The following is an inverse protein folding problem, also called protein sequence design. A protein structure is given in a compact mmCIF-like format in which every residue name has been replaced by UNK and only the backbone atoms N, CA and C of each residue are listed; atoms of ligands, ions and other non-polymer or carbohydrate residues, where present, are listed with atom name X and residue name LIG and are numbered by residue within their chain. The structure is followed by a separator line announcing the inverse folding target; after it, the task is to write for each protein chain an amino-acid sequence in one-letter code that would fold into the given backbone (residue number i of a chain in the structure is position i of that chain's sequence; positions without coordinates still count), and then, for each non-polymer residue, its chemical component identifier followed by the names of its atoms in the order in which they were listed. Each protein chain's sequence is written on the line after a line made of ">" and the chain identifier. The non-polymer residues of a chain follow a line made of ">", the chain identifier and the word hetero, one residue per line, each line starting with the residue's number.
data_IF_336457896082
#
_entry.id   IF_336457896082
#
_cell.length_a   1.000
_cell.length_b   1.000
_cell.length_c   1.000
_cell.angle_alpha   90.00
_cell.angle_beta   90.00
_cell.angle_gamma   90.00
#
_symmetry.space_group_name_H-M   'P 1'
#
loop_
_entity.id
_entity.type
_entity.pdbx_description
1 polymer ?
#
# COMPACT_ATOMS: atom_id res chain seq x y z
N UNK A 1 26.30 -5.70 16.63
CA UNK A 1 26.57 -4.46 15.72
C UNK A 1 24.54 -4.39 15.26
N UNK A 2 24.39 -2.83 15.34
CA UNK A 2 22.41 -3.07 15.51
C UNK A 2 22.78 -2.83 13.84
N UNK A 3 21.59 -2.96 13.05
CA UNK A 3 21.39 -2.82 11.57
C UNK A 3 19.76 -2.52 12.04
N UNK A 4 19.80 -1.43 10.56
CA UNK A 4 18.84 -0.38 10.39
C UNK A 4 18.33 -0.82 9.08
N UNK A 5 17.06 -0.91 8.79
CA UNK A 5 16.89 -1.34 7.27
C UNK A 5 15.47 -0.62 7.29
N UNK A 6 15.04 0.76 6.09
CA UNK A 6 16.52 0.42 4.85
C UNK A 6 17.73 1.13 6.22
N UNK A 7 18.65 1.33 5.21
CA UNK A 7 20.19 1.94 6.13
C UNK A 7 19.70 3.13 6.11
N UNK A 8 19.80 3.89 7.34
CA UNK A 8 19.69 5.65 7.13
C UNK A 8 21.28 6.14 6.61
N UNK A 9 20.92 7.34 5.65
CA UNK A 9 21.69 8.13 5.05
C UNK A 9 23.13 8.89 6.14
N UNK A 10 22.12 8.94 6.79
CA UNK A 10 23.82 9.39 7.83
C UNK A 10 23.49 9.01 9.27
N UNK A 11 24.39 8.35 9.68
CA UNK A 11 24.03 7.70 11.43
C UNK A 11 25.49 7.47 11.55
N UNK A 12 25.11 7.83 12.90
CA UNK A 12 26.68 8.39 13.98
C UNK A 12 26.15 7.86 15.12
N UNK A 13 26.79 7.22 15.53
CA UNK A 13 27.08 6.34 17.12
C UNK A 13 27.67 6.97 17.44
N UNK A 14 27.78 7.75 19.51
CA UNK A 14 28.78 8.23 20.12
C UNK A 14 29.19 7.43 21.73
N UNK A 15 29.86 7.64 21.98
CA UNK A 15 29.61 7.33 23.59
C UNK A 15 28.76 7.84 24.63
N UNK A 16 28.04 6.56 25.22
CA UNK A 16 26.90 7.15 26.12
C UNK A 16 25.95 6.45 25.60
N UNK A 17 25.30 5.65 27.14
CA UNK A 17 23.58 5.21 26.44
C UNK A 17 22.90 6.06 27.15
N UNK A 18 21.53 5.93 26.45
CA UNK A 18 20.28 6.56 26.90
C UNK A 18 19.47 5.15 27.72
N UNK A 19 18.51 5.42 28.39
CA UNK A 19 17.67 4.21 29.11
C UNK A 19 16.70 4.99 29.12
N UNK A 20 15.86 3.93 28.52
CA UNK A 20 14.17 4.38 28.35
C UNK A 20 13.35 4.06 29.83
N UNK A 21 13.20 4.62 30.54
CA UNK A 21 12.19 4.53 32.10
C UNK A 21 11.19 4.49 31.41
N UNK A 22 10.48 3.48 32.40
CA UNK A 22 8.59 3.51 32.07
C UNK A 22 7.92 4.52 33.02
N UNK A 23 8.37 5.37 33.42
CA UNK A 23 7.90 6.71 34.18
C UNK A 23 8.21 7.66 33.17
N UNK A 24 8.54 7.66 32.24
CA UNK A 24 8.65 8.89 31.05
C UNK A 24 7.68 8.78 30.00
N UNK A 25 7.54 9.33 28.85
CA UNK A 25 6.57 9.71 27.70
C UNK A 25 6.79 9.91 26.74
N UNK A 26 5.88 9.35 25.71
CA UNK A 26 5.71 9.91 24.31
C UNK A 26 5.40 11.18 24.50
N UNK A 27 5.80 12.30 23.85
CA UNK A 27 4.99 13.53 24.08
C UNK A 27 5.34 14.07 22.34
N UNK A 28 4.08 13.95 22.21
CA UNK A 28 3.41 15.21 20.68
C UNK A 28 3.71 16.23 20.71
N UNK A 29 4.16 17.16 20.52
CA UNK A 29 4.68 18.55 20.61
C UNK A 29 2.90 18.97 19.84
N UNK A 30 3.06 20.34 20.29
CA UNK A 30 1.65 20.71 19.93
C UNK A 30 1.12 21.58 18.77
N UNK A 31 2.35 21.50 17.99
CA UNK A 31 2.35 21.95 16.50
C UNK A 31 1.84 20.81 15.81
N UNK A 32 2.54 19.94 16.21
CA UNK A 32 2.09 18.28 15.47
C UNK A 32 0.64 18.28 15.40
N UNK A 33 -0.19 17.71 13.91
CA UNK A 33 -1.40 17.68 13.72
C UNK A 33 -2.41 16.35 14.47
N UNK A 34 -3.38 16.17 14.56
CA UNK A 34 -4.02 15.37 15.37
C UNK A 34 -3.23 13.61 15.05
N UNK A 35 -3.18 13.26 13.40
CA UNK A 35 -2.55 12.50 13.10
C UNK A 35 -1.28 11.72 13.60
N UNK A 36 -0.15 12.76 14.01
CA UNK A 36 0.92 12.29 14.73
C UNK A 36 0.44 11.89 16.17
N UNK A 37 -0.69 12.16 16.96
CA UNK A 37 -1.08 11.58 17.81
C UNK A 37 -1.60 9.80 17.44
N UNK A 38 -2.19 9.78 16.89
CA UNK A 38 -2.94 8.55 16.52
C UNK A 38 -1.44 7.26 16.23
N UNK A 39 -0.23 8.01 15.16
CA UNK A 39 0.96 7.64 15.23
C UNK A 39 1.64 7.08 16.23
N UNK A 40 1.59 8.15 17.29
CA UNK A 40 2.19 7.71 18.91
C UNK A 40 1.62 6.55 19.40
N UNK A 41 0.20 6.22 19.41
CA UNK A 41 -0.62 4.96 19.83
C UNK A 41 -0.20 3.79 19.18
N UNK A 42 -0.22 3.97 17.87
CA UNK A 42 0.68 2.67 17.51
C UNK A 42 2.20 2.61 17.78
N UNK A 43 2.89 3.49 17.53
CA UNK A 43 4.39 3.52 17.96
C UNK A 43 4.49 3.20 19.96
N UNK A 44 3.54 3.43 20.58
CA UNK A 44 3.72 2.80 21.88
C UNK A 44 3.04 1.66 21.83
N UNK A 45 2.37 1.17 21.31
CA UNK A 45 1.76 -0.38 21.36
C UNK A 45 3.22 -0.89 20.55
N UNK A 46 3.93 -0.91 19.80
CA UNK A 46 5.14 -1.02 19.31
C UNK A 46 6.61 -1.44 20.58
N UNK A 47 6.64 -0.20 20.85
CA UNK A 47 7.62 0.02 21.86
C UNK A 47 6.95 -0.90 23.24
N UNK A 48 6.18 -0.76 23.37
CA UNK A 48 5.73 -1.57 24.47
C UNK A 48 6.13 -3.30 24.83
N UNK A 49 5.90 -4.13 23.22
CA UNK A 49 6.72 -5.58 22.60
C UNK A 49 7.85 -5.68 22.92
N UNK A 50 8.90 -4.39 22.78
CA UNK A 50 9.91 -4.76 23.06
C UNK A 50 10.97 -3.75 23.93
N UNK A 51 10.03 -3.28 25.08
CA UNK A 51 10.51 -2.67 26.50
C UNK A 51 9.89 -3.23 27.64
N UNK A 52 8.55 -4.51 27.61
CA UNK A 52 8.31 -5.03 28.68
C UNK A 52 7.20 -4.12 29.48
N UNK A 53 6.59 -2.63 28.91
CA UNK A 53 6.13 -1.42 29.62
C UNK A 53 5.54 -0.69 28.64
N UNK A 54 4.37 0.03 29.05
CA UNK A 54 3.73 0.94 27.82
C UNK A 54 4.02 2.66 28.99
N UNK A 55 4.59 3.38 27.74
CA UNK A 55 5.24 4.67 28.10
C UNK A 55 3.76 5.31 27.90
N UNK A 56 3.24 6.41 28.80
CA UNK A 56 1.97 7.13 28.78
C UNK A 56 2.60 8.40 27.23
N UNK A 57 1.36 8.45 26.47
CA UNK A 57 1.22 9.35 25.74
C UNK A 57 0.73 11.04 25.97
N UNK A 58 1.41 12.41 26.22
CA UNK A 58 0.92 13.26 26.60
C UNK A 58 1.34 14.47 25.09
N UNK A 59 0.61 15.47 24.70
CA UNK A 59 0.62 16.62 24.43
C UNK A 59 1.55 17.65 24.80
N UNK A 60 2.60 18.25 24.13
CA UNK A 60 2.64 19.44 24.91
C UNK A 60 4.65 19.64 25.16
N UNK A 61 5.20 19.86 25.83
CA UNK A 61 6.43 20.52 26.14
C UNK A 61 7.39 19.04 27.22
N UNK A 62 8.24 18.27 26.21
CA UNK A 62 9.39 17.10 26.64
C UNK A 62 9.20 17.94 27.91
N UNK A 63 10.14 16.52 28.59
CA UNK A 63 10.68 16.81 30.36
C UNK A 63 12.11 15.67 29.98
N UNK A 64 13.02 16.34 30.36
CA UNK A 64 14.27 15.46 30.13
C UNK A 64 14.21 14.22 30.43
N UNK A 65 14.35 13.03 29.88
CA UNK A 65 14.15 11.69 29.34
C UNK A 65 13.08 11.46 28.77
N UNK A 66 11.99 12.03 28.05
CA UNK A 66 11.10 11.70 27.37
C UNK A 66 11.40 11.58 25.81
N UNK A 67 10.71 10.68 24.80
CA UNK A 67 10.58 10.83 23.93
C UNK A 67 9.72 12.10 23.04
N UNK A 68 10.15 13.04 22.75
CA UNK A 68 9.85 14.06 21.72
C UNK A 68 9.67 13.78 20.57
N UNK A 69 8.39 13.67 19.68
CA UNK A 69 7.58 13.85 18.18
C UNK A 69 7.21 15.64 18.34
N UNK A 70 8.23 16.05 16.90
CA UNK A 70 7.94 17.09 16.59
C UNK A 70 8.49 17.21 15.07
N UNK A 71 7.48 18.56 14.75
CA UNK A 71 7.61 18.49 13.03
C UNK A 71 8.67 20.00 12.93
N UNK A 72 9.34 19.70 12.08
CA UNK A 72 10.08 20.76 11.54
C UNK A 72 9.94 21.09 9.85
N UNK A 73 8.98 21.91 8.96
CA UNK A 73 8.51 22.38 8.01
C UNK A 73 9.77 22.62 7.18
N UNK A 74 11.06 22.59 7.57
CA UNK A 74 12.45 23.20 6.75
C UNK A 74 12.66 21.74 5.94
N UNK A 75 12.46 20.55 6.74
CA UNK A 75 12.91 19.25 6.22
C UNK A 75 11.49 18.67 5.22
N UNK A 76 12.08 17.86 4.02
CA UNK A 76 11.32 17.69 3.13
C UNK A 76 10.19 16.56 3.63
N UNK A 77 9.47 16.77 3.32
CA UNK A 77 7.96 15.78 3.84
C UNK A 77 7.97 14.38 4.38
N UNK A 78 9.05 13.42 3.42
CA UNK A 78 9.59 11.96 4.13
C UNK A 78 10.55 12.19 4.85
N UNK A 79 11.54 13.60 5.26
CA UNK A 79 12.87 13.31 5.97
C UNK A 79 12.44 13.26 7.64
N UNK A 80 13.05 12.97 8.17
CA UNK A 80 13.44 12.88 9.39
C UNK A 80 14.91 12.69 10.22
N UNK A 81 14.80 13.35 11.31
CA UNK A 81 16.72 13.49 12.15
C UNK A 81 15.68 12.43 13.53
N UNK A 82 16.40 12.12 13.82
CA UNK A 82 16.39 11.01 15.22
C UNK A 82 17.98 11.28 16.29
N UNK A 83 17.30 11.86 17.27
CA UNK A 83 19.17 12.52 18.31
C UNK A 83 18.38 11.55 19.50
N UNK A 84 19.68 10.63 19.85
CA UNK A 84 19.74 10.00 21.31
C UNK A 84 20.64 10.46 21.72
N UNK A 85 20.58 10.89 23.16
CA UNK A 85 21.18 11.71 23.74
C UNK A 85 20.94 11.49 25.46
N UNK A 86 22.04 12.02 25.97
CA UNK A 86 22.15 12.22 27.58
C UNK A 86 20.43 12.92 28.05
N UNK A 87 19.84 13.95 27.34
CA UNK A 87 18.18 14.37 27.66
C UNK A 87 17.51 13.74 27.37
N UNK A 88 17.48 12.71 26.51
CA UNK A 88 16.48 12.12 26.20
C UNK A 88 16.28 11.49 24.57
N UNK A 89 15.11 11.25 23.95
CA UNK A 89 15.10 11.02 22.59
C UNK A 89 13.98 12.38 21.57
N UNK A 90 14.45 12.95 20.56
CA UNK A 90 14.25 13.41 20.03
C UNK A 90 13.80 13.34 18.60
N UNK A 91 12.79 12.73 17.90
CA UNK A 91 12.15 12.72 16.63
C UNK A 91 11.64 13.94 16.12
N UNK A 92 12.39 14.56 14.82
CA UNK A 92 11.85 15.46 14.27
C UNK A 92 11.71 14.93 12.67
N UNK A 93 10.01 15.00 12.10
CA UNK A 93 10.00 15.15 10.90
C UNK A 93 9.65 15.82 10.04
N UNK A 94 9.58 15.94 8.92
CA UNK A 94 9.19 17.55 7.54
C UNK A 94 7.63 16.60 7.68
N UNK A 95 6.49 15.78 8.04
CA UNK A 95 5.54 15.84 8.07
C UNK A 95 5.04 14.83 8.96
N UNK A 96 4.03 14.52 9.42
CA UNK A 96 3.43 12.88 10.27
C UNK A 96 3.97 12.00 9.47
N UNK A 97 4.46 11.79 8.25
CA UNK A 97 4.90 10.73 7.31
C UNK A 97 6.52 10.61 7.86
N UNK A 98 7.13 11.93 7.84
CA UNK A 98 8.52 11.57 8.12
C UNK A 98 8.60 11.56 9.49
N UNK A 99 8.02 11.82 10.55
CA UNK A 99 7.79 11.34 11.54
C UNK A 99 7.52 10.24 11.84
N UNK A 100 6.84 9.10 11.29
CA UNK A 100 6.69 8.19 11.42
C UNK A 100 7.57 7.28 11.24
N UNK A 101 8.24 7.69 9.51
CA UNK A 101 9.46 6.93 9.60
C UNK A 101 10.95 6.87 10.69
N UNK A 102 10.77 7.61 11.05
CA UNK A 102 11.84 7.94 12.72
C UNK A 102 11.16 7.21 13.55
N UNK A 103 10.03 6.96 13.68
CA UNK A 103 9.29 5.79 14.74
C UNK A 103 9.64 4.81 14.50
N UNK A 104 9.47 4.19 13.21
CA UNK A 104 10.24 3.24 12.85
C UNK A 104 11.67 2.99 12.86
N UNK A 105 12.64 3.94 12.76
CA UNK A 105 13.46 3.61 13.11
C UNK A 105 13.71 3.38 14.79
N UNK A 106 13.30 4.22 15.57
CA UNK A 106 13.46 4.28 16.99
C UNK A 106 12.96 2.71 17.49
N UNK A 107 11.75 2.30 16.77
CA UNK A 107 10.89 0.97 17.34
C UNK A 107 12.32 -0.04 16.43
N UNK A 108 12.95 -0.18 15.58
CA UNK A 108 14.09 -0.96 15.38
C UNK A 108 15.27 -1.11 15.90
N UNK A 109 15.66 0.00 16.78
CA UNK A 109 16.64 0.39 17.51
C UNK A 109 16.18 -0.59 19.09
N UNK A 110 14.83 -0.49 19.49
CA UNK A 110 14.58 -0.91 20.47
C UNK A 110 14.28 -2.40 20.33
N UNK A 111 13.90 -3.02 19.09
CA UNK A 111 13.62 -4.46 18.96
C UNK A 111 15.21 -4.82 18.91
N UNK A 112 16.15 -4.43 19.35
CA UNK A 112 17.74 -4.74 19.09
C UNK A 112 18.14 -4.45 20.39
N UNK A 113 18.06 -3.68 20.80
CA UNK A 113 18.46 -3.08 22.45
C UNK A 113 18.20 -3.34 23.65
N UNK A 114 16.60 -3.34 22.92
CA UNK A 114 15.53 -2.98 24.80
C UNK A 114 15.52 -1.39 25.04
N UNK A 115 15.85 -1.27 26.19
CA UNK A 115 15.57 0.15 26.62
C UNK A 115 17.24 1.03 26.73
N UNK A 116 17.99 0.27 26.47
CA UNK A 116 19.64 0.94 26.64
C UNK A 116 20.08 1.03 25.06
N UNK A 117 19.63 2.37 24.99
CA UNK A 117 20.24 2.83 23.87
C UNK A 117 21.38 3.86 23.42
N UNK A 118 22.28 3.27 22.15
CA UNK A 118 23.53 4.05 22.41
C UNK A 118 23.32 5.54 22.20
N UNK A 119 24.25 6.50 22.75
CA UNK A 119 23.89 7.97 22.03
C UNK A 119 23.90 8.04 20.35
N UNK A 120 23.05 8.61 19.62
CA UNK A 120 22.98 8.48 18.22
C UNK A 120 22.59 9.63 17.86
N UNK A 121 23.41 9.88 16.77
CA UNK A 121 22.57 10.88 15.58
C UNK A 121 22.24 10.17 14.21
N UNK A 122 20.92 10.53 13.89
CA UNK A 122 20.51 10.28 12.71
C UNK A 122 19.55 10.97 11.52
N UNK A 123 20.28 11.38 10.46
CA UNK A 123 19.12 12.18 9.36
C UNK A 123 18.85 10.96 8.23
N UNK A 124 18.19 11.29 7.92
CA UNK A 124 17.38 10.45 6.74
C UNK A 124 16.27 10.79 5.74
N UNK A 125 16.30 10.69 4.54
CA UNK A 125 15.22 10.77 3.78
C UNK A 125 15.28 9.27 2.71
N UNK A 126 14.02 9.10 2.30
CA UNK A 126 14.11 7.92 0.90
C UNK A 126 14.79 8.98 -0.23
N UNK A 127 15.65 7.89 -1.17
CA UNK A 127 15.70 8.28 -2.12
C UNK A 127 15.14 8.52 -3.27
N UNK A 128 13.84 7.39 -2.91
CA UNK A 128 12.79 7.03 -4.19
C UNK A 128 11.38 7.04 -3.47
N UNK A 129 10.82 8.30 -3.74
CA UNK A 129 9.58 9.36 -3.42
C UNK A 129 8.47 7.89 -3.20
N UNK A 130 8.21 6.97 -3.98
CA UNK A 130 7.29 5.81 -4.04
C UNK A 130 7.65 4.44 -4.00
N UNK A 131 7.70 3.82 -3.09
CA UNK A 131 8.32 2.62 -2.59
C UNK A 131 7.15 1.41 -2.50
N UNK A 132 6.76 0.91 -3.88
CA UNK A 132 5.79 0.30 -3.95
C UNK A 132 6.15 -1.22 -3.38
N UNK A 133 5.19 -2.03 -2.95
CA UNK A 133 5.02 -3.53 -3.41
C UNK A 133 3.55 -4.02 -3.54
N UNK A 134 3.73 -4.66 -5.30
CA UNK A 134 2.69 -5.32 -6.03
C UNK A 134 2.28 -6.82 -5.47
N UNK A 135 0.95 -7.00 -4.60
CA UNK A 135 0.75 -8.30 -4.11
C UNK A 135 -0.06 -9.01 -5.03
N UNK A 136 0.31 -10.15 -5.87
CA UNK A 136 -0.89 -11.21 -6.46
C UNK A 136 -1.16 -11.97 -5.38
N UNK A 137 -3.05 -11.35 -5.37
CA UNK A 137 -3.99 -11.59 -4.67
C UNK A 137 -4.68 -12.80 -5.39
N UNK A 138 -4.59 -13.17 -6.62
CA UNK A 138 -5.47 -14.04 -7.36
C UNK A 138 -4.79 -15.20 -7.96
N UNK A 139 -3.38 -15.37 -8.42
CA UNK A 139 -2.77 -16.14 -8.72
C UNK A 139 -2.52 -16.98 -7.61
N UNK A 140 -3.36 -18.56 -7.20
CA UNK A 140 -2.87 -19.72 -6.18
C UNK A 140 -3.67 -19.25 -4.75
N UNK A 141 -4.30 -18.70 -4.45
CA UNK A 141 -5.20 -18.18 -2.96
C UNK A 141 -5.66 -16.40 -3.00
N UNK A 142 -6.40 -16.42 -2.54
CA UNK A 142 -6.90 -15.28 -1.47
C UNK A 142 -6.31 -15.19 -0.15
N UNK A 143 -5.94 -13.82 0.20
CA UNK A 143 -4.97 -13.85 1.27
C UNK A 143 -6.10 -13.63 2.08
N UNK A 144 -6.66 -13.84 3.84
CA UNK A 144 -7.17 -13.25 4.81
C UNK A 144 -6.97 -11.75 5.07
N UNK A 145 -7.74 -10.84 5.86
CA UNK A 145 -7.37 -9.70 5.79
C UNK A 145 -6.53 -9.64 7.31
N UNK A 146 -6.19 -10.73 7.92
CA UNK A 146 -5.30 -10.66 8.96
C UNK A 146 -3.99 -10.64 8.08
N UNK A 147 -3.23 -11.38 7.41
CA UNK A 147 -2.42 -11.70 6.22
C UNK A 147 -2.25 -10.06 6.06
N UNK A 148 -2.81 -9.51 5.45
CA UNK A 148 -2.83 -8.38 4.43
C UNK A 148 -2.70 -7.44 5.69
N UNK A 149 -3.33 -7.41 6.93
CA UNK A 149 -2.98 -5.93 7.64
C UNK A 149 -1.55 -6.42 8.56
N UNK A 150 -0.82 -7.89 8.96
CA UNK A 150 0.51 -8.53 9.03
C UNK A 150 1.89 -7.92 7.82
N UNK A 151 0.97 -7.67 6.16
CA UNK A 151 1.73 -7.59 5.07
C UNK A 151 1.90 -5.88 5.17
N UNK A 152 0.90 -4.91 5.69
CA UNK A 152 1.16 -3.58 5.94
C UNK A 152 1.83 -3.32 7.15
N UNK A 153 1.95 -4.24 8.06
CA UNK A 153 2.64 -3.47 9.23
C UNK A 153 4.30 -3.72 9.10
N UNK A 154 4.25 -4.95 8.31
CA UNK A 154 5.89 -4.99 7.69
C UNK A 154 6.06 -4.06 6.65
N UNK A 155 4.97 -3.72 5.66
CA UNK A 155 5.72 -2.80 5.02
C UNK A 155 5.97 -1.33 5.70
N UNK A 156 5.15 -0.94 6.49
CA UNK A 156 5.46 0.11 7.63
C UNK A 156 6.55 0.24 8.10
N UNK A 157 7.27 -0.94 8.95
CA UNK A 157 8.09 -1.27 9.72
C UNK A 157 9.43 -1.10 8.90
N UNK A 158 9.53 -1.13 7.38
CA UNK A 158 10.49 -0.99 6.29
C UNK A 158 10.33 0.44 5.37
N UNK A 159 9.05 0.92 6.02
CA UNK A 159 9.02 2.64 5.06
C UNK A 159 8.76 2.10 3.54
N UNK A 160 7.98 1.32 3.09
CA UNK A 160 7.09 1.22 2.12
C UNK A 160 5.84 2.07 2.21
N UNK A 161 5.32 2.75 1.54
CA UNK A 161 4.44 3.86 1.20
C UNK A 161 3.48 3.53 0.27
N UNK A 162 3.56 2.58 -0.50
CA UNK A 162 2.30 2.03 -1.42
C UNK A 162 2.12 0.25 -1.75
N UNK A 163 1.03 0.18 -2.01
CA UNK A 163 0.80 -1.60 -1.75
C UNK A 163 -0.50 -1.14 -2.90
N UNK A 164 -0.57 -2.42 -4.18
CA UNK A 164 -1.41 -2.25 -5.07
C UNK A 164 -1.75 -3.84 -4.64
N UNK A 165 -2.95 -4.59 -4.76
CA UNK A 165 -3.18 -6.20 -5.07
C UNK A 165 -3.62 -6.17 -6.61
N UNK A 166 -2.56 -7.16 -7.23
CA UNK A 166 -3.58 -7.34 -8.79
C UNK A 166 -4.75 -8.77 -8.51
N UNK A 167 -5.79 -7.79 -8.85
CA UNK A 167 -6.84 -8.70 -8.99
C UNK A 167 -7.73 -8.80 -10.60
N UNK A 168 -7.20 -10.04 -10.74
CA UNK A 168 -8.24 -10.71 -12.17
C UNK A 168 -9.68 -10.56 -11.50
N UNK A 169 -10.07 -11.76 -10.84
CA UNK A 169 -11.50 -12.14 -10.30
C UNK A 169 -11.98 -12.42 -9.25
N UNK A 170 -10.84 -11.79 -7.80
CA UNK A 170 -10.53 -11.88 -6.37
C UNK A 170 -11.26 -10.98 -5.61
N UNK A 171 -12.60 -10.36 -6.24
CA UNK A 171 -13.15 -8.89 -5.37
C UNK A 171 -14.80 -9.59 -6.09
N UNK A 172 -15.50 -9.29 -4.87
CA UNK A 172 -16.79 -9.49 -5.34
C UNK A 172 -17.45 -8.43 -5.78
N UNK A 173 -17.21 -8.41 -7.36
CA UNK A 173 -18.21 -7.64 -8.08
C UNK A 173 -19.58 -8.17 -8.36
N UNK A 174 -20.58 -7.08 -7.88
CA UNK A 174 -21.65 -7.40 -8.21
C UNK A 174 -22.63 -8.63 -9.48
N UNK A 175 -21.92 -8.08 -10.26
CA UNK A 175 -22.34 -8.69 -11.66
C UNK A 175 -21.15 -10.08 -11.90
N UNK A 176 -20.37 -10.32 -10.87
CA UNK A 176 -19.83 -11.62 -11.22
C UNK A 176 -19.99 -12.66 -10.42
N UNK A 177 -21.48 -13.39 -10.38
CA UNK A 177 -22.08 -14.43 -9.45
C UNK A 177 -21.92 -15.54 -10.05
N UNK A 178 -21.13 -15.70 -11.11
CA UNK A 178 -21.09 -16.88 -11.81
C UNK A 178 -19.44 -17.35 -11.24
N UNK A 179 -18.34 -16.19 -11.22
CA UNK A 179 -16.98 -16.14 -11.31
C UNK A 179 -17.07 -16.32 -9.73
N UNK A 180 -17.61 -15.64 -9.33
CA UNK A 180 -17.28 -15.73 -7.53
C UNK A 180 -17.98 -17.34 -6.46
N UNK A 181 -19.31 -17.87 -6.82
CA UNK A 181 -19.61 -18.27 -6.62
C UNK A 181 -19.41 -19.44 -5.43
N UNK A 182 -18.28 -20.31 -5.97
CA UNK A 182 -17.67 -21.08 -5.07
C UNK A 182 -16.22 -20.97 -4.90
N UNK A 183 -15.99 -19.65 -4.38
CA UNK A 183 -14.62 -19.21 -4.07
C UNK A 183 -15.01 -18.12 -2.92
N UNK A 184 -13.97 -17.50 -1.90
CA UNK A 184 -14.04 -16.10 -1.33
C UNK A 184 -13.44 -15.03 -1.45
N UNK A 185 -14.17 -14.34 -2.41
CA UNK A 185 -13.34 -13.08 -2.92
C UNK A 185 -13.39 -12.07 -1.79
N UNK A 186 -12.19 -11.05 -1.87
CA UNK A 186 -12.21 -9.91 -1.23
C UNK A 186 -13.81 -9.01 -1.31
N UNK A 187 -14.15 -8.46 -0.18
CA UNK A 187 -14.98 -7.97 -0.29
C UNK A 187 -15.28 -6.33 -0.37
N UNK A 188 -16.33 -5.77 -1.04
CA UNK A 188 -15.78 -3.80 -0.73
C UNK A 188 -15.49 -3.52 1.08
N UNK A 189 -16.33 -3.96 2.20
CA UNK A 189 -15.98 -3.65 3.38
C UNK A 189 -14.57 -4.65 3.40
N UNK A 190 -13.71 -5.16 3.14
CA UNK A 190 -12.41 -5.76 3.11
C UNK A 190 -11.39 -4.71 2.42
N UNK A 191 -11.84 -4.07 1.57
CA UNK A 191 -11.54 -3.11 0.84
C UNK A 191 -11.28 -1.85 1.79
N UNK A 192 -12.30 -1.39 2.04
CA UNK A 192 -12.50 -0.37 3.18
C UNK A 192 -11.60 -0.05 4.01
N UNK A 193 -12.14 -1.56 4.43
CA UNK A 193 -11.38 -1.33 6.22
C UNK A 193 -9.37 -1.87 5.92
N UNK A 194 -8.61 -2.29 4.40
CA UNK A 194 -7.62 -2.39 4.24
C UNK A 194 -7.14 -1.32 3.55
N UNK A 195 -7.54 -0.10 2.90
CA UNK A 195 -7.71 1.35 2.92
C UNK A 195 -7.45 2.04 3.53
N UNK A 196 -8.21 2.02 4.61
CA UNK A 196 -8.16 3.01 6.51
C UNK A 196 -6.89 2.18 6.99
N UNK A 197 -6.59 1.22 7.30
CA UNK A 197 -5.56 0.12 7.84
C UNK A 197 -4.30 1.09 6.86
N UNK A 198 -4.23 0.98 6.04
CA UNK A 198 -2.96 1.50 4.51
C UNK A 198 -2.91 2.68 5.09
N UNK A 199 -3.95 3.85 5.25
CA UNK A 199 -3.90 5.54 5.75
C UNK A 199 -3.39 5.59 7.37
N UNK A 200 -3.51 4.78 7.88
CA UNK A 200 -2.99 4.92 9.05
C UNK A 200 -1.38 4.47 9.41
N UNK A 201 -0.89 3.67 8.62
CA UNK A 201 0.31 3.63 8.32
C UNK A 201 1.25 3.96 7.14
N UNK A 202 0.83 5.37 7.12
CA UNK A 202 1.49 6.13 5.56
C UNK A 202 1.82 5.64 4.14
N UNK A 203 0.74 4.36 3.96
CA UNK A 203 0.86 3.42 3.28
C UNK A 203 -0.24 4.36 2.38
N UNK A 204 -0.34 4.12 1.15
CA UNK A 204 -1.17 4.52 -0.09
C UNK A 204 -1.80 2.82 -0.48
N UNK A 205 -3.07 2.27 -0.50
CA UNK A 205 -3.46 1.61 -1.39
C UNK A 205 -3.93 2.17 -2.44
N UNK A 206 -3.05 1.38 -3.21
CA UNK A 206 -3.68 1.61 -4.88
C UNK A 206 -4.72 0.91 -5.55
N UNK A 207 -6.11 1.29 -5.70
CA UNK A 207 -6.71 0.54 -6.77
C UNK A 207 -5.95 -0.31 -7.81
N UNK A 208 -5.98 -1.82 -8.62
CA UNK A 208 -5.31 -2.18 -9.47
C UNK A 208 -6.32 -3.35 -10.25
N UNK A 209 -7.16 -2.96 -10.52
CA UNK A 209 -7.83 -4.60 -11.27
C UNK A 209 -7.25 -5.06 -13.03
N UNK A 210 -7.71 -6.21 -13.36
CA UNK A 210 -7.53 -6.43 -14.69
C UNK A 210 -9.07 -6.28 -15.69
N UNK A 211 -8.71 -5.38 -16.76
CA UNK A 211 -9.34 -4.89 -17.40
C UNK A 211 -10.27 -5.28 -18.46
N UNK A 212 -8.68 -5.82 -18.75
CA UNK A 212 -8.61 -6.44 -20.66
C UNK A 212 -8.14 -7.79 -20.53
N UNK A 213 -6.60 -8.07 -20.34
CA UNK A 213 -6.30 -9.00 -20.16
C UNK A 213 -7.07 -10.27 -19.40
N UNK A 214 -6.23 -11.40 -18.51
CA UNK A 214 -6.23 -12.08 -17.61
C UNK A 214 -7.41 -12.36 -17.28
N UNK A 215 -8.49 -12.17 -17.85
CA UNK A 215 -10.02 -12.44 -17.78
C UNK A 215 -10.85 -13.99 -17.43
N UNK A 216 -9.98 -14.88 -17.46
CA UNK A 216 -10.18 -16.41 -17.93
C UNK A 216 -11.34 -17.03 -17.28
N UNK A 217 -11.69 -16.58 -15.78
CA UNK A 217 -12.55 -16.66 -14.86
C UNK A 217 -13.97 -16.14 -15.64
N UNK A 218 -14.02 -15.19 -15.48
CA UNK A 218 -15.12 -14.13 -16.53
C UNK A 218 -14.98 -14.67 -18.13
N UNK A 219 -14.29 -14.56 -18.54
CA UNK A 219 -14.70 -14.94 -19.90
C UNK A 219 -15.15 -16.42 -20.13
N UNK A 220 -15.16 -17.27 -19.36
CA UNK A 220 -15.68 -18.30 -19.18
C UNK A 220 -16.99 -18.81 -18.94
N UNK A 221 -17.73 -18.06 -17.98
CA UNK A 221 -18.71 -17.67 -17.79
C UNK A 221 -20.38 -17.60 -19.11
N UNK A 222 -21.27 -18.26 -18.40
CA UNK A 222 -21.98 -18.17 -19.79
C UNK A 222 -22.68 -16.75 -19.96
N UNK A 223 -22.29 -15.83 -19.00
CA UNK A 223 -22.84 -14.55 -18.68
C UNK A 223 -21.70 -13.41 -19.75
N UNK A 224 -21.10 -13.94 -19.85
CA UNK A 224 -19.17 -13.14 -20.54
C UNK A 224 -18.58 -14.12 -21.74
N UNK A 225 -19.34 -15.24 -21.93
CA UNK A 225 -18.05 -15.63 -22.90
C UNK A 225 -18.22 -15.18 -24.39
N UNK A 226 -19.15 -14.45 -24.54
CA UNK A 226 -19.08 -13.85 -25.82
C UNK A 226 -18.46 -12.22 -26.02
N UNK A 227 -17.86 -11.99 -24.82
CA UNK A 227 -16.99 -10.86 -24.64
C UNK A 227 -15.83 -11.26 -24.74
N UNK A 228 -15.51 -12.56 -24.98
CA UNK A 228 -13.84 -13.19 -25.45
C UNK A 228 -13.22 -12.86 -27.04
N UNK A 229 -12.46 -12.25 -27.00
CA UNK A 229 -11.58 -12.56 -28.32
C UNK A 229 -11.45 -13.27 -29.39
N UNK A 230 -11.71 -14.70 -28.71
CA UNK A 230 -11.77 -16.27 -29.48
C UNK A 230 -12.78 -17.01 -28.39
N UNK A 231 -14.01 -16.68 -28.61
CA UNK A 231 -15.33 -17.40 -28.53
C UNK A 231 -15.29 -18.80 -28.38
N UNK A 232 -14.63 -19.02 -29.55
CA UNK A 232 -14.73 -20.88 -29.92
C UNK A 232 -13.76 -21.48 -29.25
N UNK A 233 -13.06 -20.72 -28.00
CA UNK A 233 -12.25 -21.13 -27.11
C UNK A 233 -12.19 -21.04 -25.86
N UNK A 234 -13.61 -20.93 -25.42
CA UNK A 234 -13.63 -20.22 -23.86
C UNK A 234 -14.43 -21.35 -23.01
N UNK A 235 -14.66 -22.30 -23.42
CA UNK A 235 -14.85 -23.90 -22.71
C UNK A 235 -13.52 -24.78 -22.59
N UNK A 236 -12.50 -24.47 -23.42
CA UNK A 236 -10.91 -25.18 -23.72
C UNK A 236 -10.45 -25.07 -22.15
N UNK A 237 -9.79 -26.35 -21.73
CA UNK A 237 -9.33 -26.42 -20.44
C UNK A 237 -7.54 -26.60 -20.98
N UNK A 238 -7.28 -25.03 -20.44
CA UNK A 238 -5.96 -24.18 -20.52
C UNK A 238 -4.75 -24.49 -19.57
N UNK A 239 -3.77 -24.73 -19.63
CA UNK A 239 -2.56 -25.11 -18.83
C UNK A 239 -2.39 -23.61 -18.53
N UNK A 240 -1.62 -23.30 -17.33
CA UNK A 240 -1.59 -22.10 -16.62
C UNK A 240 -0.83 -20.74 -17.43
N UNK A 241 0.45 -21.50 -17.98
CA UNK A 241 0.81 -20.68 -19.16
C UNK A 241 -0.63 -19.78 -20.51
N UNK A 242 -1.44 -20.94 -20.86
CA UNK A 242 -2.22 -20.40 -22.20
C UNK A 242 -3.46 -20.17 -21.52
N UNK A 243 -3.86 -20.09 -20.71
CA UNK A 243 -4.71 -19.16 -19.56
C UNK A 243 -4.26 -17.69 -20.12
N UNK A 244 -3.01 -17.50 -19.84
CA UNK A 244 -2.65 -15.96 -19.77
C UNK A 244 -2.60 -15.45 -21.56
N UNK A 245 -2.93 -16.52 -22.44
CA UNK A 245 -2.39 -15.88 -24.03
C UNK A 245 -4.30 -15.47 -24.31
N UNK A 246 -5.21 -15.87 -23.66
CA UNK A 246 -6.12 -16.67 -24.57
C UNK A 246 -7.70 -16.10 -24.09
N UNK A 247 -7.64 -14.84 -22.85
CA UNK A 247 -8.41 -14.89 -22.10
C UNK A 247 -8.69 -12.87 -22.15
N UNK A 248 -8.53 -12.07 -23.04
CA UNK A 248 -8.79 -11.15 -23.27
C UNK A 248 -9.83 -10.54 -24.01
N UNK A 249 -10.77 -9.25 -23.49
CA UNK A 249 -11.81 -9.10 -24.03
C UNK A 249 -11.97 -8.44 -25.80
N UNK A 250 -12.63 -8.85 -26.52
CA UNK A 250 -13.20 -8.55 -28.12
C UNK A 250 -13.26 -6.89 -27.93
N UNK A 251 -12.03 -6.13 -27.76
CA UNK A 251 -12.23 -4.64 -27.90
C UNK A 251 -13.37 -4.05 -29.12
N UNK A 252 -13.93 -4.80 -30.11
CA UNK A 252 -14.49 -4.31 -31.36
C UNK A 252 -15.83 -4.49 -30.38
N UNK A 253 -16.48 -5.24 -29.64
CA UNK A 253 -17.34 -5.45 -29.23
C UNK A 253 -17.76 -4.40 -28.10
N UNK A 254 -18.69 -3.14 -27.83
CA UNK A 254 -19.49 -2.29 -27.27
C UNK A 254 -19.18 -2.74 -25.63
N UNK A 255 -19.59 -3.79 -25.48
CA UNK A 255 -20.62 -4.51 -24.35
C UNK A 255 -18.94 -4.76 -23.76
N UNK A 256 -17.92 -4.78 -23.90
CA UNK A 256 -16.64 -5.31 -23.15
C UNK A 256 -16.22 -4.06 -22.86
N UNK A 257 -16.50 -2.59 -23.23
CA UNK A 257 -16.37 -1.52 -22.67
C UNK A 257 -17.05 -1.36 -21.44
N UNK A 258 -18.27 -1.33 -21.56
CA UNK A 258 -19.22 -1.24 -20.34
C UNK A 258 -18.75 -2.33 -19.62
N UNK A 259 -18.87 -3.73 -19.92
CA UNK A 259 -18.05 -4.29 -18.91
C UNK A 259 -17.13 -3.53 -17.74
N UNK A 260 -16.00 -3.02 -18.68
CA UNK A 260 -14.54 -2.54 -18.39
C UNK A 260 -14.91 -1.14 -17.21
N UNK A 261 -15.77 -0.68 -17.42
CA UNK A 261 -16.51 0.47 -17.14
C UNK A 261 -17.14 0.50 -15.77
N UNK A 262 -17.77 -0.68 -15.96
CA UNK A 262 -18.69 -1.23 -14.81
C UNK A 262 -18.28 -1.48 -13.77
N UNK A 263 -16.76 -2.33 -13.89
CA UNK A 263 -15.98 -2.52 -12.99
C UNK A 263 -15.23 -1.79 -12.22
N UNK A 264 -14.51 -0.49 -12.91
CA UNK A 264 -13.89 0.67 -12.94
C UNK A 264 -14.92 1.44 -11.67
N UNK A 265 -15.98 1.56 -12.32
CA UNK A 265 -16.80 2.37 -11.71
C UNK A 265 -17.49 2.04 -9.78
N UNK A 266 -17.22 0.79 -10.00
CA UNK A 266 -18.16 -0.09 -8.75
C UNK A 266 -16.55 -0.70 -7.82
N UNK A 267 -15.37 -0.44 -8.52
CA UNK A 267 -14.23 -0.63 -7.52
C UNK A 267 -13.58 0.58 -6.71
N UNK A 268 -13.46 1.58 -8.05
CA UNK A 268 -12.68 2.70 -7.63
C UNK A 268 -13.66 3.96 -6.46
N UNK A 269 -14.68 3.60 -6.24
CA UNK A 269 -15.08 4.31 -4.68
C UNK A 269 -14.42 3.65 -3.90
N UNK A 270 -14.17 2.57 -3.49
CA UNK A 270 -13.46 1.89 -2.31
C UNK A 270 -12.34 2.55 -1.76
N UNK A 271 -11.29 3.38 -2.74
CA UNK A 271 -9.98 4.02 -2.19
C UNK A 271 -10.15 5.23 -2.20
N UNK A 272 -9.10 5.53 -1.52
CA UNK A 272 -8.61 7.19 -0.79
C UNK A 272 -7.40 7.70 -1.73
N UNK A 273 -6.98 6.42 -2.76
CA UNK A 273 -6.05 6.48 -3.35
C UNK A 273 -6.54 7.46 -5.07
N UNK A 274 -5.12 8.75 -5.68
CA UNK A 274 -5.73 9.12 -6.68
C UNK A 274 -4.88 8.62 -7.86
N UNK A 275 -4.33 7.34 -7.45
CA UNK A 275 -4.02 6.67 -8.92
C UNK A 275 -4.97 5.47 -8.79
N UNK A 276 -5.05 5.04 -10.10
CA UNK A 276 -5.33 4.01 -10.33
C UNK A 276 -4.31 2.76 -11.97
N UNK A 277 -4.14 1.60 -11.29
CA UNK A 277 -4.43 0.67 -12.10
C UNK A 277 -4.91 -0.47 -13.02
N UNK A 278 -4.97 0.38 -14.10
CA UNK A 278 -5.97 -0.96 -15.44
C UNK A 278 -5.38 -2.21 -15.20
N UNK A 279 -4.23 -2.35 -14.87
CA UNK A 279 -3.53 -3.68 -15.99
C UNK A 279 -3.89 -4.08 -17.09
N UNK A 280 -3.71 -2.88 -18.07
CA UNK A 280 -3.27 -3.39 -19.62
C UNK A 280 -2.41 -3.87 -19.72
N UNK A 281 -2.01 -5.59 -19.47
CA UNK A 281 -0.74 -5.86 -20.04
C UNK A 281 -1.16 -7.44 -20.77
N UNK A 282 -0.13 -7.91 -21.04
CA UNK A 282 -0.23 -9.02 -21.77
C UNK A 282 -1.25 -9.19 -22.51
N UNK A 283 -1.98 -8.43 -23.73
CA UNK A 283 -3.02 -8.45 -24.69
C UNK A 283 -2.16 -9.01 -25.89
N UNK A 284 -1.77 -10.08 -25.70
CA UNK A 284 -0.88 -11.10 -26.68
C UNK A 284 -1.29 -11.67 -27.86
N UNK A 285 -2.94 -11.43 -27.85
CA UNK A 285 -3.57 -12.20 -28.80
C UNK A 285 -3.92 -11.03 -30.23
N UNK A 286 -4.29 -9.42 -29.26
CA UNK A 286 -4.09 -8.69 -30.16
C UNK A 286 -3.44 -8.32 -31.85
N UNK A 287 -2.07 -8.90 -31.05
CA UNK A 287 -0.45 -8.60 -32.18
C UNK A 287 -0.85 -10.09 -32.89
N UNK A 288 -1.71 -11.47 -32.86
CA UNK A 288 -0.91 -12.40 -33.50
C UNK A 288 -2.62 -12.71 -34.92
N UNK A 289 -3.87 -12.37 -34.49
CA UNK A 289 -4.57 -12.09 -35.41
C UNK A 289 -4.96 -10.96 -36.33
N UNK A 290 -4.93 -10.84 -37.62
CA UNK A 290 -5.13 -9.64 -38.32
C UNK A 290 -5.88 -8.72 -37.50
N UNK A 291 -5.73 -7.47 -36.57
CA UNK A 291 -6.34 -6.75 -36.03
C UNK A 291 -6.16 -5.39 -37.04
N UNK A 292 -7.08 -4.99 -37.64
CA UNK A 292 -7.31 -4.10 -38.62
C UNK A 292 -6.59 -2.85 -37.66
N UNK A 293 -6.01 -1.73 -37.92
CA UNK A 293 -5.23 -0.34 -37.34
C UNK A 293 -6.25 0.37 -36.24
N UNK A 294 -7.50 -0.26 -36.42
CA UNK A 294 -8.76 0.70 -35.85
C UNK A 294 -9.22 0.35 -34.62
N UNK A 295 -8.72 -1.08 -34.58
CA UNK A 295 -8.54 -1.91 -33.03
C UNK A 295 -7.77 -0.88 -31.99
N UNK A 296 -6.38 -1.16 -32.60
CA UNK A 296 -5.39 -0.56 -31.49
C UNK A 296 -5.66 0.85 -31.20
N UNK A 297 -6.59 1.62 -32.30
CA UNK A 297 -7.22 2.87 -31.62
C UNK A 297 -8.21 3.29 -30.42
N UNK A 298 -8.69 2.14 -30.55
CA UNK A 298 -9.86 1.40 -29.61
C UNK A 298 -9.31 1.21 -27.92
N UNK A 299 -8.17 0.25 -27.91
CA UNK A 299 -7.47 0.14 -27.04
C UNK A 299 -6.80 1.72 -26.42
N UNK A 300 -6.45 2.45 -27.29
CA UNK A 300 -5.69 3.63 -26.72
C UNK A 300 -7.00 4.88 -26.50
N UNK A 301 -8.11 4.90 -27.21
CA UNK A 301 -9.46 5.06 -26.29
C UNK A 301 -9.62 4.57 -24.92
N UNK A 302 -9.68 3.94 -24.51
CA UNK A 302 -9.65 3.18 -23.23
C UNK A 302 -8.93 3.34 -22.33
N UNK A 303 -7.81 3.44 -22.63
CA UNK A 303 -6.83 4.10 -21.73
C UNK A 303 -6.99 5.67 -21.73
N UNK A 304 -7.23 6.43 -22.72
CA UNK A 304 -7.76 7.66 -22.60
C UNK A 304 -8.52 8.38 -21.52
N UNK A 305 -9.80 7.50 -21.46
CA UNK A 305 -10.85 7.54 -21.14
C UNK A 305 -10.35 7.42 -19.50
N UNK A 306 -10.15 6.61 -19.18
CA UNK A 306 -9.58 6.11 -17.65
C UNK A 306 -9.03 6.94 -16.92
N UNK A 307 -7.98 7.60 -18.09
CA UNK A 307 -6.90 8.62 -17.72
C UNK A 307 -7.25 9.86 -17.22
N UNK A 308 -8.83 10.21 -18.37
CA UNK A 308 -9.27 11.00 -18.20
C UNK A 308 -10.36 11.45 -17.17
N UNK A 309 -11.15 10.28 -16.42
CA UNK A 309 -12.07 10.12 -15.46
C UNK A 309 -10.60 10.29 -14.31
N UNK A 310 -9.95 9.57 -14.41
CA UNK A 310 -8.53 10.15 -12.99
C UNK A 310 -8.47 11.77 -12.43
N UNK A 311 -8.27 12.63 -14.27
CA UNK A 311 -8.20 13.66 -14.34
C UNK A 311 -9.39 14.90 -13.43
N UNK A 312 -10.70 14.56 -14.06
CA UNK A 312 -11.53 14.75 -13.27
C UNK A 312 -12.02 14.80 -12.25
N UNK A 313 -11.58 14.02 -11.38
CA UNK A 313 -11.52 14.32 -9.96
C UNK A 313 -10.65 14.93 -9.24
N UNK A 314 -9.69 15.75 -9.94
CA UNK A 314 -8.93 16.32 -9.30
C UNK A 314 -9.04 18.23 -9.34
N UNK A 315 -10.38 18.47 -9.23
CA UNK A 315 -11.25 19.71 -9.60
C UNK A 315 -12.44 19.64 -8.02
#
# INVERSE_FOLDING_TARGET
>A
MMYLLPKPRKWKTTEGIFTICYNRAIVVDNNCPPEVYEDAKLFQQVLCESLGFALRITRGSACPGDISLRLDEVLEAQAYELYINADGIIITGGSACGLFYGMQTLRQMTQQEGCCLPYTSIQDKPQIEHRGFYHDVTRGRIPTMDYLKKLVDRMAAYKLNQLQLYIEHTFLFAKFSEVWRDDTPLTPEDILELDAYCRKRHIELIPSIACFGHLYKVLRTRTYCHLCELPDMEQEPFGFVDRMKHHTLDVSNPESMQLAKSLIDEFMPLFTSKYFNICADETLILEKEKVPGWQRQKVHSVCTWILSKNCAGMW
#
